data_IF_265124770929
#
_entry.id   IF_265124770929
#
_cell.length_a   1.000
_cell.length_b   1.000
_cell.length_c   1.000
_cell.angle_alpha   90.00
_cell.angle_beta   90.00
_cell.angle_gamma   90.00
#
_symmetry.space_group_name_H-M   'P 1'
#
loop_
_entity.id
_entity.type
_entity.pdbx_description
1 polymer ?
#
# COMPACT_ATOMS: atom_id res chain seq x y z
N UNK A 1 12.02 -14.95 44.94
CA UNK A 1 11.68 -14.98 43.55
C UNK A 1 10.32 -15.12 43.04
N UNK A 2 9.68 -14.07 41.96
CA UNK A 2 8.36 -14.43 41.62
C UNK A 2 8.28 -15.22 40.36
N UNK A 3 7.76 -16.20 39.98
CA UNK A 3 7.88 -16.91 38.60
C UNK A 3 6.36 -15.98 37.81
N UNK A 4 6.31 -15.86 36.67
CA UNK A 4 4.85 -15.75 36.02
C UNK A 4 4.31 -16.73 34.80
N UNK A 5 3.38 -17.24 35.66
CA UNK A 5 2.37 -18.09 34.03
C UNK A 5 1.28 -17.28 33.54
N UNK A 6 1.53 -16.59 32.24
CA UNK A 6 0.58 -15.90 31.48
C UNK A 6 -0.33 -16.94 30.66
N UNK A 7 -1.59 -17.12 30.92
CA UNK A 7 -2.16 -17.85 29.51
C UNK A 7 -2.87 -16.27 28.81
N UNK A 8 -2.51 -17.12 27.57
CA UNK A 8 -3.14 -15.68 26.40
C UNK A 8 -3.80 -16.56 25.92
N UNK A 9 -5.16 -16.18 25.79
CA UNK A 9 -6.13 -16.20 24.27
C UNK A 9 -6.35 -15.91 23.33
N UNK A 10 -6.13 -16.24 22.42
CA UNK A 10 -6.55 -16.20 21.17
C UNK A 10 -7.73 -16.76 20.48
N UNK A 11 -8.87 -15.90 19.80
CA UNK A 11 -10.14 -16.07 19.35
C UNK A 11 -10.33 -15.59 17.75
N UNK A 12 -10.41 -16.52 16.73
CA UNK A 12 -10.98 -15.72 15.60
C UNK A 12 -12.54 -16.09 15.21
N UNK A 13 -12.98 -15.25 14.86
CA UNK A 13 -14.35 -15.40 14.40
C UNK A 13 -14.89 -14.51 12.72
N UNK A 14 -15.17 -15.75 11.71
CA UNK A 14 -15.98 -15.35 10.50
C UNK A 14 -17.39 -15.52 10.16
N UNK A 15 -18.34 -14.71 10.15
CA UNK A 15 -19.83 -15.10 10.88
C UNK A 15 -20.15 -16.36 12.13
N UNK A 16 -20.64 -17.23 11.51
CA UNK A 16 -20.77 -18.33 13.01
C UNK A 16 -19.67 -19.38 13.47
N UNK A 17 -18.41 -18.95 12.31
CA UNK A 17 -17.57 -19.97 12.56
C UNK A 17 -16.41 -19.43 13.64
N UNK A 18 -16.02 -19.88 14.48
CA UNK A 18 -14.57 -19.33 15.56
C UNK A 18 -13.59 -20.45 15.90
N UNK A 19 -12.41 -20.33 15.65
CA UNK A 19 -11.27 -20.78 16.10
C UNK A 19 -10.48 -19.59 17.25
N UNK A 20 -10.23 -20.88 17.94
CA UNK A 20 -9.59 -20.46 19.56
C UNK A 20 -8.08 -21.21 19.81
N UNK A 21 -7.37 -20.70 20.44
CA UNK A 21 -6.22 -21.04 20.83
C UNK A 21 -6.17 -20.47 22.28
N UNK A 22 -4.91 -21.35 22.79
CA UNK A 22 -4.74 -20.88 24.51
C UNK A 22 -2.75 -21.20 24.39
N UNK A 23 -2.46 -19.98 24.46
CA UNK A 23 -0.74 -20.18 24.75
C UNK A 23 -0.34 -19.83 26.52
N UNK A 24 0.19 -20.86 27.22
CA UNK A 24 0.70 -20.86 28.39
C UNK A 24 2.53 -20.65 28.31
N UNK A 25 2.33 -19.40 28.59
CA UNK A 25 3.96 -18.53 28.48
C UNK A 25 4.55 -18.65 29.98
N UNK A 26 5.66 -19.10 30.42
CA UNK A 26 6.49 -19.46 31.58
C UNK A 26 7.19 -18.27 31.56
N UNK A 27 6.93 -17.40 32.55
CA UNK A 27 8.13 -16.56 33.10
C UNK A 27 8.55 -16.38 33.96
N UNK A 28 10.12 -16.88 33.67
CA UNK A 28 11.24 -17.20 34.99
C UNK A 28 11.18 -15.90 35.95
N UNK A 29 11.57 -16.44 37.16
CA UNK A 29 11.90 -15.52 38.14
C UNK A 29 13.11 -14.31 37.64
N UNK A 30 12.93 -13.11 37.57
CA UNK A 30 14.38 -12.23 37.74
C UNK A 30 15.23 -12.42 38.70
N UNK A 31 16.56 -12.13 38.59
CA UNK A 31 17.14 -11.88 39.22
C UNK A 31 17.58 -10.80 39.87
N UNK A 32 18.15 -10.32 41.10
CA UNK A 32 17.93 -9.28 42.19
C UNK A 32 18.18 -8.04 41.60
N UNK A 33 16.73 -7.69 41.87
CA UNK A 33 17.11 -5.79 41.14
C UNK A 33 16.38 -5.02 40.25
N UNK A 34 16.30 -6.45 38.85
CA UNK A 34 15.42 -6.03 37.55
C UNK A 34 14.34 -6.48 37.23
N UNK A 35 13.38 -6.11 36.81
CA UNK A 35 12.10 -6.96 35.74
C UNK A 35 12.67 -7.83 35.16
N UNK A 36 12.09 -8.47 35.19
CA UNK A 36 11.94 -10.00 34.18
C UNK A 36 10.69 -9.28 32.86
N UNK A 37 11.88 -8.88 31.90
CA UNK A 37 11.09 -8.59 30.62
C UNK A 37 11.49 -9.86 29.61
N UNK A 38 10.38 -10.82 28.93
CA UNK A 38 10.44 -11.86 28.06
C UNK A 38 9.28 -11.23 26.69
N UNK A 39 10.10 -11.79 25.51
CA UNK A 39 9.62 -11.39 24.59
C UNK A 39 8.96 -12.81 24.06
N UNK A 40 8.01 -12.81 23.09
CA UNK A 40 7.43 -14.50 22.64
C UNK A 40 7.00 -14.05 21.13
N UNK A 41 6.96 -15.18 20.52
CA UNK A 41 6.34 -15.01 19.27
C UNK A 41 5.25 -16.00 19.63
N UNK A 42 4.39 -15.59 19.12
CA UNK A 42 2.79 -16.91 18.98
C UNK A 42 2.57 -16.91 17.72
N UNK A 43 2.42 -17.92 17.52
CA UNK A 43 1.94 -18.76 15.89
C UNK A 43 0.84 -18.76 15.70
N UNK A 44 -0.58 -17.84 14.80
CA UNK A 44 -1.85 -18.20 15.29
C UNK A 44 -2.31 -18.18 13.68
N UNK A 45 -1.24 -18.79 12.78
CA UNK A 45 -1.55 -18.97 11.44
C UNK A 45 -2.98 -19.71 10.96
N UNK A 46 -3.24 -21.01 11.96
CA UNK A 46 -3.83 -21.91 11.42
C UNK A 46 -5.39 -21.32 11.93
N UNK A 47 -5.29 -20.40 13.13
CA UNK A 47 -6.63 -19.62 13.22
C UNK A 47 -7.12 -18.86 11.90
N UNK A 48 -6.25 -18.19 11.94
CA UNK A 48 -6.05 -16.99 10.67
C UNK A 48 -6.80 -17.55 9.47
N UNK A 49 -6.30 -18.80 8.80
CA UNK A 49 -7.29 -19.80 7.53
C UNK A 49 -8.70 -19.59 7.57
N UNK A 50 -9.34 -19.24 8.68
CA UNK A 50 -10.93 -18.41 8.26
C UNK A 50 -11.00 -17.36 7.52
N UNK A 51 -10.03 -16.66 7.23
CA UNK A 51 -9.94 -15.08 6.98
C UNK A 51 -10.92 -14.24 7.69
N UNK A 52 -11.05 -14.37 9.29
CA UNK A 52 -11.42 -13.90 9.84
C UNK A 52 -11.95 -12.66 10.32
N UNK A 53 -13.06 -11.71 10.59
CA UNK A 53 -13.42 -10.34 10.46
C UNK A 53 -13.42 -10.03 11.66
N UNK A 54 -12.98 -10.52 12.66
CA UNK A 54 -12.65 -10.30 14.49
C UNK A 54 -12.11 -11.03 14.79
N UNK A 55 -10.75 -10.44 15.89
CA UNK A 55 -9.87 -11.36 16.49
C UNK A 55 -10.16 -10.72 17.79
N UNK A 56 -9.95 -11.45 19.03
CA UNK A 56 -10.14 -11.12 19.81
C UNK A 56 -9.16 -12.06 21.07
N UNK A 57 -8.12 -10.95 21.82
CA UNK A 57 -6.82 -11.49 22.68
C UNK A 57 -7.41 -11.12 23.65
N UNK A 58 -6.92 -12.22 24.65
CA UNK A 58 -6.81 -11.43 25.81
C UNK A 58 -6.51 -12.37 27.06
N UNK A 59 -5.90 -12.73 28.58
CA UNK A 59 -5.28 -13.52 28.78
C UNK A 59 -5.34 -13.32 30.54
N UNK A 60 -4.79 -14.03 31.38
CA UNK A 60 -4.46 -13.75 32.89
C UNK A 60 -3.23 -14.07 33.31
N UNK A 61 -2.53 -13.55 33.90
CA UNK A 61 -1.64 -13.45 34.56
C UNK A 61 -1.53 -14.25 36.00
N UNK A 62 -0.69 -15.55 36.59
CA UNK A 62 -0.65 -15.87 37.78
C UNK A 62 0.87 -15.74 37.97
N UNK A 63 1.00 -15.56 38.90
CA UNK A 63 2.25 -15.02 39.85
C UNK A 63 2.40 -15.85 40.69
N UNK A 64 3.34 -16.70 40.97
CA UNK A 64 3.89 -17.89 42.32
C UNK A 64 5.52 -17.43 42.36
N UNK A 65 5.36 -17.80 44.08
CA UNK A 65 6.82 -17.31 44.47
C UNK A 65 6.73 -16.88 45.93
N UNK A 66 7.77 -16.07 46.23
CA UNK A 66 8.43 -15.67 47.91
C UNK A 66 8.90 -14.14 47.60
N UNK A 67 8.30 -13.46 48.63
CA UNK A 67 9.30 -11.71 48.30
C UNK A 67 8.29 -10.57 48.57
N UNK A 68 8.66 -9.72 48.67
CA UNK A 68 7.65 -8.70 49.09
C UNK A 68 7.27 -7.77 47.73
N UNK A 69 5.97 -7.76 47.85
CA UNK A 69 5.10 -6.71 46.57
C UNK A 69 5.07 -5.65 46.98
N UNK A 70 5.54 -4.37 46.75
CA UNK A 70 5.07 -3.18 46.69
C UNK A 70 4.00 -2.77 46.39
N UNK A 71 3.59 -1.28 46.66
CA UNK A 71 2.42 -0.90 45.89
C UNK A 71 2.48 -0.08 44.11
N UNK A 72 3.48 -0.04 44.17
CA UNK A 72 4.35 0.41 42.93
C UNK A 72 4.52 -0.27 41.97
N UNK A 73 4.76 -1.83 42.63
CA UNK A 73 4.76 -2.77 41.56
C UNK A 73 3.97 -3.06 40.48
N UNK A 74 4.60 -2.90 38.78
CA UNK A 74 3.39 -3.37 38.23
C UNK A 74 3.53 -4.71 37.52
N UNK A 75 2.45 -5.78 37.05
CA UNK A 75 2.73 -5.82 35.54
C UNK A 75 2.10 -5.48 34.63
N UNK A 76 2.99 -5.58 33.37
CA UNK A 76 2.52 -4.89 31.88
C UNK A 76 2.76 -5.57 30.69
N UNK A 77 1.90 -5.43 30.00
CA UNK A 77 1.76 -6.38 28.44
C UNK A 77 1.47 -6.04 27.64
N UNK A 78 2.39 -6.16 27.05
CA UNK A 78 1.98 -5.53 24.91
C UNK A 78 1.75 -6.52 24.33
N UNK A 79 0.88 -6.29 23.12
CA UNK A 79 0.60 -7.52 22.51
C UNK A 79 0.79 -6.74 21.01
N UNK A 80 1.59 -6.97 20.34
CA UNK A 80 1.59 -6.87 19.04
C UNK A 80 1.04 -7.88 17.97
N UNK A 81 0.00 -7.31 17.41
CA UNK A 81 -0.85 -8.65 16.13
C UNK A 81 0.53 -7.84 14.70
N UNK A 82 1.31 -8.77 14.16
CA UNK A 82 1.37 -8.50 12.78
C UNK A 82 1.15 -9.68 12.08
N UNK A 83 -0.24 -8.92 10.72
CA UNK A 83 -0.80 -10.26 9.99
C UNK A 83 0.18 -9.48 8.49
N UNK A 84 0.41 -9.75 8.12
CA UNK A 84 0.84 -9.30 6.41
C UNK A 84 0.13 -10.38 5.49
N UNK A 85 -0.38 -9.37 5.18
CA UNK A 85 -1.31 -10.15 4.05
C UNK A 85 -0.74 -10.74 2.97
N UNK A 86 -0.29 -12.21 2.45
CA UNK A 86 0.09 -12.54 1.69
C UNK A 86 -0.91 -13.31 0.71
N UNK A 87 -1.11 -12.33 -0.51
CA UNK A 87 -2.00 -12.56 -1.53
C UNK A 87 -1.55 -13.09 -2.87
N UNK A 88 -2.09 -13.32 -3.67
CA UNK A 88 -1.87 -13.72 -5.41
C UNK A 88 -2.97 -12.92 -5.98
N UNK A 89 -2.55 -11.91 -6.54
CA UNK A 89 -2.87 -11.36 -7.46
C UNK A 89 -3.42 -11.53 -8.68
N UNK A 90 -4.55 -11.57 -9.18
CA UNK A 90 -5.53 -11.84 -10.68
C UNK A 90 -4.69 -10.92 -11.38
N UNK A 91 -4.82 -10.75 -12.33
CA UNK A 91 -4.40 -9.99 -13.72
C UNK A 91 -5.52 -8.65 -13.70
N UNK A 92 -5.65 -7.71 -13.34
CA UNK A 92 -7.08 -6.59 -13.48
C UNK A 92 -6.29 -5.22 -13.96
N UNK A 93 -7.73 -4.28 -14.37
CA UNK A 93 -7.17 -3.23 -14.56
C UNK A 93 -8.34 -2.38 -13.79
N UNK A 94 -7.83 -1.09 -13.03
CA UNK A 94 -9.05 -0.46 -12.25
C UNK A 94 -8.53 1.09 -13.21
N UNK A 95 -9.97 1.51 -13.57
CA UNK A 95 -9.89 3.08 -14.40
C UNK A 95 -10.34 3.45 -13.44
N UNK A 96 -9.74 4.87 -14.00
CA UNK A 96 -10.05 6.21 -12.93
C UNK A 96 -10.08 7.34 -14.38
N UNK A 97 -10.96 8.62 -13.48
CA UNK A 97 -10.80 9.55 -14.27
C UNK A 97 -9.83 10.29 -13.95
N UNK A 98 -9.41 11.28 -14.78
CA UNK A 98 -8.44 12.11 -14.92
C UNK A 98 -8.55 13.70 -15.19
N UNK A 99 -8.91 14.10 -13.78
CA UNK A 99 -9.84 15.77 -13.85
C UNK A 99 -8.62 16.54 -14.07
N UNK A 100 -8.56 17.40 -15.06
CA UNK A 100 -7.61 18.67 -15.79
C UNK A 100 -8.33 19.44 -14.80
N UNK A 101 -7.35 20.19 -14.70
CA UNK A 101 -7.61 21.64 -14.22
C UNK A 101 -7.81 22.54 -16.01
N UNK A 102 -8.54 22.83 -16.32
CA UNK A 102 -8.74 22.98 -17.24
C UNK A 102 -9.23 25.04 -17.54
N UNK A 103 -8.74 25.20 -16.59
CA UNK A 103 -8.71 26.87 -16.47
C UNK A 103 -7.21 27.40 -17.04
N UNK A 104 -5.87 26.67 -17.09
CA UNK A 104 -4.87 27.11 -17.68
C UNK A 104 -5.11 26.75 -19.36
N UNK A 105 -5.70 25.85 -19.75
CA UNK A 105 -5.54 25.87 -21.04
C UNK A 105 -6.77 26.90 -21.86
N UNK A 106 -6.08 27.99 -21.93
CA UNK A 106 -7.33 29.08 -23.11
C UNK A 106 -7.06 28.41 -24.44
N UNK A 107 -8.46 28.10 -25.36
CA UNK A 107 -8.21 27.61 -26.85
C UNK A 107 -7.74 28.59 -27.37
N UNK A 108 -7.14 29.67 -27.44
CA UNK A 108 -6.24 30.28 -28.04
C UNK A 108 -4.57 30.16 -28.20
N UNK A 109 -4.50 28.80 -26.94
CA UNK A 109 -2.99 28.44 -27.24
C UNK A 109 -2.87 27.36 -28.30
N UNK A 110 -3.72 27.06 -29.09
CA UNK A 110 -3.25 25.91 -29.82
C UNK A 110 -2.74 26.26 -30.77
N UNK A 111 -2.78 27.18 -31.37
CA UNK A 111 -2.22 27.46 -32.83
C UNK A 111 -1.00 28.34 -32.55
N UNK A 112 -0.62 28.58 -31.84
CA UNK A 112 0.52 29.18 -31.23
C UNK A 112 1.90 28.10 -29.67
N UNK A 113 1.45 26.43 -29.92
CA UNK A 113 1.97 25.91 -29.53
C UNK A 113 3.52 25.21 -29.93
N UNK A 114 4.54 25.61 -29.69
CA UNK A 114 5.45 25.15 -30.45
C UNK A 114 6.08 23.91 -29.81
N UNK A 115 5.62 23.67 -28.44
CA UNK A 115 6.12 22.05 -28.30
C UNK A 115 5.14 21.63 -26.94
N UNK A 116 4.89 20.43 -26.67
CA UNK A 116 4.24 20.17 -25.31
C UNK A 116 4.67 18.78 -24.67
N UNK A 117 4.86 18.68 -23.09
CA UNK A 117 5.18 17.35 -22.71
C UNK A 117 4.66 16.87 -21.56
N UNK A 118 3.76 16.20 -21.48
CA UNK A 118 3.46 15.66 -20.06
C UNK A 118 4.52 15.03 -19.23
N UNK A 119 4.55 15.76 -17.86
CA UNK A 119 5.78 15.38 -16.97
C UNK A 119 5.22 14.82 -15.71
N UNK A 120 5.84 13.52 -15.55
CA UNK A 120 4.98 12.59 -14.67
C UNK A 120 5.74 12.10 -13.31
N UNK A 121 5.39 12.42 -12.02
CA UNK A 121 6.30 12.04 -11.13
C UNK A 121 5.66 10.50 -10.49
N UNK A 122 6.13 9.39 -10.35
CA UNK A 122 5.63 8.01 -10.08
C UNK A 122 6.14 7.52 -9.14
N UNK A 123 5.45 6.82 -8.09
CA UNK A 123 6.28 6.41 -6.58
C UNK A 123 5.63 4.78 -6.68
N UNK A 124 5.90 3.65 -6.62
CA UNK A 124 5.01 2.40 -5.88
C UNK A 124 6.05 1.71 -5.14
N UNK A 125 5.41 1.30 -3.84
CA UNK A 125 5.85 0.86 -3.13
C UNK A 125 5.18 -0.39 -3.39
N UNK A 126 4.73 -0.94 -4.00
CA UNK A 126 4.16 -2.33 -4.23
C UNK A 126 4.98 -2.89 -4.54
N UNK A 127 5.11 -4.63 -4.44
CA UNK A 127 6.01 -5.53 -4.37
C UNK A 127 5.51 -6.10 -6.11
N UNK A 128 4.84 -5.29 -6.77
CA UNK A 128 4.74 -5.75 -8.16
C UNK A 128 5.11 -4.52 -9.25
N UNK A 129 5.36 -4.91 -10.11
CA UNK A 129 4.94 -3.89 -11.48
C UNK A 129 3.87 -3.80 -11.74
N UNK A 130 3.64 -2.32 -12.41
CA UNK A 130 2.38 -2.27 -13.11
C UNK A 130 2.79 -1.52 -14.44
N UNK A 131 1.54 -1.09 -15.41
CA UNK A 131 1.37 -0.36 -16.55
C UNK A 131 0.73 0.67 -16.22
N UNK A 132 1.01 1.80 -16.55
CA UNK A 132 0.25 2.98 -16.39
C UNK A 132 -0.58 3.62 -17.90
N UNK A 133 -1.73 3.74 -18.01
CA UNK A 133 -2.27 3.57 -19.66
C UNK A 133 -2.89 4.66 -19.63
N UNK A 134 -2.48 5.70 -19.93
CA UNK A 134 -3.52 7.29 -20.02
C UNK A 134 -3.62 7.64 -21.76
N UNK A 135 -5.37 7.70 -21.35
CA UNK A 135 -5.70 8.16 -22.44
C UNK A 135 -6.42 9.43 -22.40
N UNK A 136 -6.13 10.26 -23.61
CA UNK A 136 -7.10 11.19 -23.89
C UNK A 136 -8.07 10.93 -25.14
N UNK A 137 -9.15 11.59 -25.43
CA UNK A 137 -9.66 11.20 -26.71
C UNK A 137 -10.52 12.64 -26.42
N UNK A 138 -10.45 13.02 -27.69
CA UNK A 138 -11.41 14.78 -28.28
C UNK A 138 -13.27 13.81 -28.75
N UNK A 139 -13.74 14.72 -28.28
CA UNK A 139 -15.04 14.25 -28.19
C UNK A 139 -15.78 14.04 -29.56
N UNK A 140 -15.18 15.33 -30.58
CA UNK A 140 -16.23 15.51 -31.73
C UNK A 140 -15.72 14.98 -32.81
N UNK A 141 -14.30 14.79 -33.30
CA UNK A 141 -13.45 13.93 -33.85
C UNK A 141 -13.22 12.38 -33.87
N UNK A 142 -13.20 12.18 -32.68
CA UNK A 142 -12.70 10.85 -31.98
C UNK A 142 -11.30 10.58 -31.95
N UNK A 143 -10.80 11.45 -31.96
CA UNK A 143 -9.30 11.29 -32.10
C UNK A 143 -8.49 10.79 -30.79
N UNK A 144 -7.45 9.94 -30.62
CA UNK A 144 -7.34 9.78 -29.28
C UNK A 144 -6.20 9.41 -29.00
N UNK A 145 -5.15 10.17 -27.98
CA UNK A 145 -4.10 9.50 -27.75
C UNK A 145 -4.04 8.74 -26.19
N UNK A 146 -2.96 7.68 -26.42
CA UNK A 146 -2.68 6.68 -25.49
C UNK A 146 -1.15 6.61 -25.24
N UNK A 147 -1.02 6.90 -24.47
CA UNK A 147 0.38 6.46 -23.37
C UNK A 147 0.74 5.46 -22.72
N UNK A 148 1.95 4.58 -22.84
CA UNK A 148 2.01 2.97 -21.72
C UNK A 148 3.16 4.04 -21.03
N UNK A 149 2.81 3.74 -19.70
CA UNK A 149 4.38 3.83 -18.71
C UNK A 149 4.26 2.52 -18.15
N UNK A 150 5.40 2.15 -17.93
CA UNK A 150 5.67 0.97 -17.35
C UNK A 150 6.34 1.51 -16.06
N UNK A 151 5.79 1.00 -14.60
CA UNK A 151 6.32 1.25 -13.61
C UNK A 151 6.94 0.30 -12.56
N UNK A 152 7.80 0.16 -12.53
CA UNK A 152 8.24 -1.30 -11.83
C UNK A 152 8.58 -1.81 -10.44
N UNK A 153 8.17 -2.55 -9.99
CA UNK A 153 7.55 -3.28 -8.86
C UNK A 153 8.75 -2.65 -7.56
N UNK A 154 8.59 -2.33 -6.46
CA UNK A 154 9.56 -1.98 -5.09
C UNK A 154 10.49 -3.09 -5.49
N UNK A 155 11.57 -2.55 -4.66
CA UNK A 155 12.42 -4.24 -4.00
C UNK A 155 12.03 -4.59 -2.97
N UNK A 156 12.39 -6.06 -3.01
CA UNK A 156 11.57 -6.53 -1.73
C UNK A 156 12.57 -7.07 -0.96
N UNK A 157 12.49 -7.07 0.29
CA UNK A 157 13.29 -7.61 1.65
C UNK A 157 13.47 -9.46 1.08
N UNK A 158 14.72 -9.37 2.48
CA UNK A 158 14.68 -11.21 2.37
C UNK A 158 13.34 -11.83 2.73
N UNK A 159 12.85 -10.93 3.80
CA UNK A 159 10.98 -11.29 4.73
C UNK A 159 10.20 -11.20 3.39
N UNK A 160 10.31 -11.00 2.02
CA UNK A 160 9.17 -10.75 0.99
C UNK A 160 8.56 -9.56 1.43
N UNK A 161 8.49 -8.04 1.64
CA UNK A 161 7.97 -7.03 2.18
C UNK A 161 9.06 -6.17 0.98
N UNK A 162 8.13 -5.35 0.46
CA UNK A 162 8.41 -3.90 -0.30
C UNK A 162 9.32 -3.05 0.89
N UNK A 163 11.01 -3.16 0.71
CA UNK A 163 11.84 -2.54 1.48
C UNK A 163 11.80 -0.73 1.73
N UNK A 164 11.59 -0.60 0.35
CA UNK A 164 11.17 0.85 -0.24
C UNK A 164 10.75 1.25 -1.31
N UNK A 165 10.58 2.18 -1.41
CA UNK A 165 9.64 2.86 -2.71
C UNK A 165 10.57 2.89 -3.85
N UNK A 166 10.04 2.43 -5.30
CA UNK A 166 10.98 3.05 -6.33
C UNK A 166 10.03 4.14 -7.09
N UNK A 167 10.76 5.30 -7.19
CA UNK A 167 10.21 6.44 -7.23
C UNK A 167 11.25 7.01 -8.68
N UNK A 168 10.76 7.17 -9.73
CA UNK A 168 11.05 8.30 -10.96
C UNK A 168 10.16 9.03 -11.63
N UNK A 169 10.74 9.77 -12.66
CA UNK A 169 10.11 10.65 -13.17
C UNK A 169 10.03 10.13 -14.90
N UNK A 170 8.95 10.86 -15.40
CA UNK A 170 8.46 10.51 -16.98
C UNK A 170 8.38 11.65 -17.93
N UNK A 171 8.99 12.02 -18.43
CA UNK A 171 8.97 13.25 -19.78
C UNK A 171 8.18 12.69 -21.03
N UNK A 172 7.44 12.58 -21.27
CA UNK A 172 6.04 12.35 -22.65
C UNK A 172 6.19 13.17 -23.06
N UNK A 173 7.46 13.16 -24.36
CA UNK A 173 6.68 14.49 -25.26
C UNK A 173 5.32 14.70 -25.85
N UNK A 174 4.90 15.36 -26.70
CA UNK A 174 4.25 15.17 -27.03
C UNK A 174 4.03 16.09 -28.69
N UNK A 175 3.37 15.23 -29.76
CA UNK A 175 3.85 15.52 -31.30
C UNK A 175 2.83 16.53 -31.51
N UNK A 176 2.61 17.13 -32.63
CA UNK A 176 1.66 18.76 -33.13
C UNK A 176 0.61 17.71 -32.92
N UNK A 177 0.33 16.81 -33.86
CA UNK A 177 -1.09 16.00 -33.46
C UNK A 177 -1.53 15.92 -32.21
N UNK A 178 -0.69 15.18 -31.35
CA UNK A 178 -1.30 14.94 -29.67
C UNK A 178 -1.46 16.55 -28.90
N UNK A 179 -0.51 17.46 -29.11
CA UNK A 179 -1.35 18.75 -28.57
C UNK A 179 -2.37 19.11 -28.89
N UNK A 180 -2.87 19.01 -30.51
CA UNK A 180 -3.79 19.29 -30.96
C UNK A 180 -4.88 18.36 -30.22
N UNK A 181 -5.24 17.11 -30.03
CA UNK A 181 -5.70 16.59 -29.15
C UNK A 181 -5.73 16.55 -27.76
N UNK A 182 -4.87 17.15 -27.12
CA UNK A 182 -4.67 17.45 -25.78
C UNK A 182 -5.17 18.82 -25.38
N UNK A 183 -5.33 20.24 -26.41
CA UNK A 183 -6.03 21.63 -26.63
C UNK A 183 -6.73 21.41 -26.64
N UNK A 184 -7.79 20.75 -27.66
CA UNK A 184 -9.24 20.91 -28.52
C UNK A 184 -10.23 20.86 -27.03
N UNK A 185 -11.65 21.08 -27.25
CA UNK A 185 -12.43 20.67 -26.05
C UNK A 185 -13.74 20.52 -27.07
N UNK A 186 -14.29 19.73 -26.66
CA UNK A 186 -14.75 19.13 -25.18
C UNK A 186 -13.59 17.31 -25.65
N UNK A 187 -13.29 17.02 -23.94
CA UNK A 187 -12.30 16.03 -24.56
C UNK A 187 -12.48 15.21 -23.03
N UNK A 188 -12.19 13.92 -23.40
CA UNK A 188 -11.96 12.96 -21.81
C UNK A 188 -10.75 12.62 -22.11
N UNK A 189 -10.54 12.30 -19.90
CA UNK A 189 -8.88 11.98 -20.03
C UNK A 189 -9.30 10.68 -18.52
N UNK A 190 -9.02 9.99 -19.49
CA UNK A 190 -8.65 8.58 -17.82
C UNK A 190 -7.72 7.62 -18.20
N UNK A 191 -7.03 7.26 -17.03
CA UNK A 191 -5.93 6.05 -16.79
C UNK A 191 -6.71 5.28 -16.37
N UNK A 192 -6.14 4.34 -17.05
CA UNK A 192 -5.52 2.60 -16.55
C UNK A 192 -4.82 2.03 -16.18
N UNK A 193 -4.71 1.98 -14.70
CA UNK A 193 -3.63 1.24 -13.84
C UNK A 193 -4.03 -0.26 -14.15
N UNK A 194 -3.29 -0.60 -15.09
CA UNK A 194 -2.77 -2.29 -15.33
C UNK A 194 -1.85 -3.30 -13.96
N UNK A 195 -2.93 -3.79 -13.85
CA UNK A 195 -1.97 -5.23 -13.05
C UNK A 195 -1.59 -6.09 -13.69
N UNK A 196 -0.53 -6.37 -14.08
CA UNK A 196 -0.16 -8.18 -14.96
C UNK A 196 -0.77 -9.35 -14.09
N UNK A 197 -0.71 -9.16 -12.50
CA UNK A 197 -1.22 -10.42 -11.66
C UNK A 197 0.28 -10.39 -11.34
N UNK A 198 0.06 -11.98 -10.11
CA UNK A 198 1.56 -12.33 -9.64
C UNK A 198 1.68 -13.93 -10.41
N UNK A 199 1.25 -13.88 -11.45
CA UNK A 199 1.24 -15.37 -12.26
C UNK A 199 1.04 -16.71 -11.11
N UNK A 200 0.46 -16.41 -10.23
CA UNK A 200 0.30 -17.66 -8.87
C UNK A 200 1.16 -17.32 -7.72
N UNK A 201 2.31 -16.57 -7.92
CA UNK A 201 3.56 -16.03 -7.07
C UNK A 201 2.21 -15.53 -5.86
N UNK A 202 2.65 -16.08 -4.39
CA UNK A 202 2.43 -15.07 -3.21
C UNK A 202 3.18 -13.97 -3.67
N UNK A 203 2.93 -12.38 -3.19
CA UNK A 203 3.12 -11.36 -2.25
C UNK A 203 2.96 -11.04 -1.23
N UNK A 204 3.90 -10.15 -0.44
CA UNK A 204 2.98 -9.75 1.00
C UNK A 204 3.01 -8.22 0.76
N UNK A 205 1.69 -8.09 1.17
CA UNK A 205 1.10 -6.69 0.74
C UNK A 205 0.81 -6.01 2.50
N UNK A 206 1.63 -4.97 2.57
CA UNK A 206 1.16 -4.32 4.15
C UNK A 206 0.32 -2.72 3.92
N UNK A 207 -0.34 -2.33 4.87
CA UNK A 207 -1.04 -1.20 4.83
C UNK A 207 -0.20 -0.11 4.91
N UNK A 208 1.01 -0.37 4.61
CA UNK A 208 1.81 0.64 4.33
C UNK A 208 1.82 1.04 2.52
N UNK A 209 2.12 -0.20 1.89
CA UNK A 209 2.29 0.34 1.06
C UNK A 209 1.22 0.68 -0.42
N UNK A 210 1.92 1.56 -1.27
CA UNK A 210 1.00 2.39 -1.96
C UNK A 210 2.05 2.95 -3.44
N UNK A 211 0.76 3.54 -4.27
CA UNK A 211 1.13 3.94 -6.14
C UNK A 211 0.89 5.56 -5.41
N UNK A 212 1.55 6.36 -5.58
CA UNK A 212 1.56 7.64 -5.88
C UNK A 212 2.03 8.12 -7.67
N UNK A 213 0.85 8.92 -7.94
CA UNK A 213 0.90 9.12 -9.18
C UNK A 213 0.55 10.78 -9.63
N UNK A 214 1.89 11.66 -9.54
CA UNK A 214 1.39 12.99 -10.08
C UNK A 214 1.45 13.41 -10.70
N UNK A 215 1.33 14.22 -11.57
CA UNK A 215 1.79 14.61 -12.94
C UNK A 215 0.93 16.27 -13.70
N UNK A 216 1.76 16.93 -14.22
CA UNK A 216 1.54 17.99 -14.97
C UNK A 216 1.53 18.01 -16.50
N UNK A 217 1.03 18.97 -17.27
CA UNK A 217 1.39 19.10 -18.72
C UNK A 217 2.38 20.49 -18.79
N UNK A 218 3.35 20.71 -19.78
CA UNK A 218 3.56 21.85 -19.94
C UNK A 218 3.78 22.15 -21.61
N UNK A 219 3.20 23.21 -21.87
CA UNK A 219 3.50 23.70 -23.17
C UNK A 219 4.03 24.85 -23.10
N UNK A 220 4.98 25.08 -24.33
CA UNK A 220 5.73 26.69 -24.85
C UNK A 220 5.33 26.82 -26.10
N UNK A 221 4.73 28.22 -25.60
CA UNK A 221 3.82 29.01 -26.26
C UNK A 221 4.80 30.01 -27.25
N UNK A 222 4.72 30.12 -28.45
CA UNK A 222 4.80 31.61 -29.05
C UNK A 222 4.05 32.85 -28.54
N UNK A 223 4.37 33.86 -27.94
CA UNK A 223 3.46 35.34 -28.15
C UNK A 223 4.40 35.74 -29.18
N UNK A 224 3.19 36.03 -30.36
CA UNK A 224 3.32 37.08 -31.24
C UNK A 224 3.72 38.44 -30.58
N UNK A 225 4.32 39.39 -30.96
CA UNK A 225 3.96 41.16 -30.20
C UNK A 225 3.18 41.46 -31.76
#
# INVERSE_FOLDING_TARGET
>A
GFEAHAFFHVTVMRGDETRSDTFDLVIPASTEGEPALWDTLLEISDLLEISPERIQAGGSVLISGQGTIDREDFVWTRVDLNAPLTVTINPDTIITDVAVDSSVIDSSIGETVKSGALFLALRNRLPLGIRLKLHVKEEEKGDSLVRVIEIPAAPVSEEGWSARDTAFTVKLSLSENEIEIFTRKPRKSWAGIIFPGTNGVPVTLRASDYMDIKGFAGFRVRIEE
#
